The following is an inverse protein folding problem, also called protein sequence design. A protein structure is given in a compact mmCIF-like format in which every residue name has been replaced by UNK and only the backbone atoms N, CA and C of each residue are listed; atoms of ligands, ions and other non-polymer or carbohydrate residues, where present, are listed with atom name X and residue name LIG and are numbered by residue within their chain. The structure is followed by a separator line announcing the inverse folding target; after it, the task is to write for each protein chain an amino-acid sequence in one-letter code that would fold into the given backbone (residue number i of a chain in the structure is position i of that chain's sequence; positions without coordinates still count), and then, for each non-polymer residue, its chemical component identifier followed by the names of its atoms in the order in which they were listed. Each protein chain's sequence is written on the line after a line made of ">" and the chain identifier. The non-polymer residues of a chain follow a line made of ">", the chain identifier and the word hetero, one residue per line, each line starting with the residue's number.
data_IF_908812899789
#
_entry.id   IF_908812899789
#
_cell.length_a   1.000
_cell.length_b   1.000
_cell.length_c   1.000
_cell.angle_alpha   90.00
_cell.angle_beta   90.00
_cell.angle_gamma   90.00
#
_symmetry.space_group_name_H-M   'P 1'
#
loop_
_entity.id
_entity.type
_entity.pdbx_description
1 polymer ?
#
# COMPACT_ATOMS: atom_id res chain seq x y z
N UNK A 1 -10.97 -25.67 12.44
CA UNK A 1 -9.80 -25.45 11.53
C UNK A 1 -10.01 -24.28 10.38
N UNK A 2 -9.20 -23.07 11.19
CA UNK A 2 -9.36 -21.76 10.82
C UNK A 2 -8.96 -21.52 9.46
N UNK A 3 -8.58 -21.60 8.09
CA UNK A 3 -7.46 -21.67 7.38
C UNK A 3 -6.59 -20.47 7.42
N UNK A 4 -6.03 -20.15 7.78
CA UNK A 4 -4.98 -18.84 7.78
C UNK A 4 -4.75 -18.52 6.46
N UNK A 5 -5.00 -16.97 7.11
CA UNK A 5 -5.73 -16.16 6.12
C UNK A 5 -4.38 -15.71 5.50
N UNK A 6 -3.16 -15.48 6.12
CA UNK A 6 -2.20 -15.33 5.45
C UNK A 6 -1.73 -16.48 3.85
N UNK A 7 -1.71 -17.64 4.47
CA UNK A 7 -1.24 -18.68 3.65
C UNK A 7 -2.51 -18.83 2.14
N UNK A 8 -3.79 -18.15 2.65
CA UNK A 8 -4.73 -17.79 1.54
C UNK A 8 -4.20 -16.69 0.60
N UNK A 9 -3.82 -15.43 0.81
CA UNK A 9 -3.24 -14.19 0.36
C UNK A 9 -1.86 -14.87 -0.50
N UNK A 10 -0.96 -15.89 0.18
CA UNK A 10 0.16 -15.65 -0.60
C UNK A 10 0.21 -16.37 -1.48
N UNK A 11 -1.13 -17.70 -1.54
CA UNK A 11 -1.64 -18.54 -2.78
C UNK A 11 -2.26 -18.12 -3.60
N UNK A 12 -2.82 -17.12 -3.43
CA UNK A 12 -3.99 -16.05 -4.47
C UNK A 12 -3.18 -15.51 -5.22
N UNK A 13 -3.46 -15.57 -6.35
CA UNK A 13 -2.80 -14.92 -7.84
C UNK A 13 -2.94 -13.46 -7.63
N UNK A 14 -1.59 -12.84 -7.50
CA UNK A 14 -1.05 -12.01 -7.64
C UNK A 14 -2.41 -10.78 -8.35
N UNK A 15 -2.19 -11.01 -9.66
CA UNK A 15 -3.31 -10.20 -10.31
C UNK A 15 -4.69 -9.86 -9.57
N UNK A 16 -5.05 -10.43 -9.04
CA UNK A 16 -6.37 -10.69 -8.11
C UNK A 16 -6.65 -9.97 -7.01
N UNK A 17 -5.51 -10.17 -6.37
CA UNK A 17 -5.04 -9.38 -4.90
C UNK A 17 -5.00 -8.00 -5.86
N UNK A 18 -4.50 -7.63 -6.51
CA UNK A 18 -4.01 -5.87 -7.32
C UNK A 18 -5.25 -5.32 -7.38
N UNK A 19 -5.98 -6.32 -8.42
CA UNK A 19 -7.59 -6.22 -8.61
C UNK A 19 -8.56 -5.65 -8.00
N UNK A 20 -8.30 -6.18 -6.37
CA UNK A 20 -9.33 -5.97 -5.44
C UNK A 20 -8.57 -5.05 -4.69
N UNK A 21 -7.14 -4.50 -4.48
CA UNK A 21 -6.71 -3.10 -4.01
C UNK A 21 -7.25 -1.98 -5.05
N UNK A 22 -7.17 -1.96 -6.66
CA UNK A 22 -7.40 -1.13 -7.31
C UNK A 22 -8.69 -0.75 -7.64
N UNK A 23 -9.65 -1.78 -7.07
CA UNK A 23 -11.49 -1.92 -7.10
C UNK A 23 -11.72 -0.50 -5.73
N UNK A 24 -11.08 -0.55 -4.71
CA UNK A 24 -10.76 0.65 -3.64
C UNK A 24 -10.77 1.94 -4.10
N UNK A 25 -9.91 2.16 -5.17
CA UNK A 25 -9.80 3.12 -5.43
C UNK A 25 -10.55 3.75 -6.60
N UNK A 26 -11.58 2.93 -7.02
CA UNK A 26 -12.16 3.31 -8.33
C UNK A 26 -12.86 4.83 -8.39
N UNK A 27 -13.97 4.52 -7.61
CA UNK A 27 -14.81 5.75 -7.35
C UNK A 27 -13.70 7.62 -7.02
N UNK A 28 -13.03 6.75 -6.23
CA UNK A 28 -11.60 8.03 -6.32
C UNK A 28 -10.57 8.71 -7.49
N UNK A 29 -10.66 7.60 -8.11
CA UNK A 29 -10.39 7.62 -9.62
C UNK A 29 -10.98 7.96 -10.48
N UNK A 30 -12.04 7.37 -10.73
CA UNK A 30 -13.75 8.19 -11.19
C UNK A 30 -13.46 10.06 -11.28
N UNK A 31 -13.30 10.62 -9.94
CA UNK A 31 -13.37 11.51 -9.20
C UNK A 31 -12.47 12.37 -9.78
N UNK A 32 -11.27 11.72 -10.05
CA UNK A 32 -9.89 12.49 -10.71
C UNK A 32 -9.86 11.66 -12.36
N UNK A 33 -11.19 11.98 -12.73
CA UNK A 33 -11.15 11.58 -14.32
C UNK A 33 -10.57 10.24 -15.16
N UNK A 34 -10.52 9.17 -14.00
CA UNK A 34 -9.55 8.27 -14.86
C UNK A 34 -10.86 6.77 -14.55
N UNK A 35 -12.01 7.38 -15.37
CA UNK A 35 -12.79 6.11 -15.34
C UNK A 35 -12.37 4.97 -15.86
N UNK A 36 -12.28 3.60 -15.37
CA UNK A 36 -12.19 2.35 -14.68
C UNK A 36 -13.00 1.69 -15.16
N UNK A 37 -12.78 0.49 -16.51
CA UNK A 37 -14.06 -0.38 -16.35
C UNK A 37 -13.71 -1.39 -15.31
N UNK A 38 -14.28 -2.52 -14.81
CA UNK A 38 -13.13 -3.63 -14.04
C UNK A 38 -12.68 -4.65 -15.12
N UNK A 39 -13.10 -4.36 -16.61
CA UNK A 39 -12.54 -5.49 -17.50
C UNK A 39 -10.97 -4.41 -17.76
N UNK A 40 -10.81 -3.40 -17.48
CA UNK A 40 -9.11 -2.09 -17.63
C UNK A 40 -8.65 -2.80 -16.22
N UNK A 41 -9.80 -2.64 -14.73
CA UNK A 41 -8.59 -3.15 -13.66
C UNK A 41 -8.09 -4.30 -14.03
N UNK A 42 -8.59 -5.43 -14.32
CA UNK A 42 -7.97 -6.76 -14.48
C UNK A 42 -6.74 -6.99 -15.47
N UNK A 43 -7.45 -6.18 -16.93
CA UNK A 43 -6.11 -6.06 -17.32
C UNK A 43 -4.72 -5.49 -16.97
N UNK A 44 -5.23 -4.15 -16.23
CA UNK A 44 -4.03 -3.35 -15.76
C UNK A 44 -3.45 -4.02 -14.63
N UNK A 45 -4.32 -4.98 -13.48
CA UNK A 45 -3.61 -6.09 -12.35
C UNK A 45 -2.88 -7.16 -13.05
N UNK A 46 -3.05 -7.28 -13.88
CA UNK A 46 -2.11 -8.40 -14.99
C UNK A 46 -1.10 -8.01 -15.49
N UNK A 47 -1.10 -7.51 -15.68
CA UNK A 47 0.21 -6.52 -16.52
C UNK A 47 1.55 -5.98 -15.31
N UNK A 48 0.61 -5.58 -13.92
CA UNK A 48 1.61 -4.93 -13.10
C UNK A 48 1.92 -6.20 -13.02
N UNK A 49 1.26 -7.25 -12.34
CA UNK A 49 1.97 -8.48 -11.99
C UNK A 49 2.56 -9.24 -12.78
N UNK A 50 2.89 -8.97 -14.41
CA UNK A 50 3.55 -9.89 -15.14
C UNK A 50 4.83 -8.95 -15.21
N UNK A 51 4.62 -7.56 -14.81
CA UNK A 51 6.13 -6.61 -15.48
C UNK A 51 6.05 -6.18 -16.31
N UNK A 52 4.74 -6.43 -17.53
CA UNK A 52 4.21 -6.27 -18.87
C UNK A 52 4.54 -4.82 -19.24
N UNK A 53 4.29 -4.02 -20.33
CA UNK A 53 4.15 -2.71 -20.50
C UNK A 53 2.98 -2.22 -20.06
N UNK A 54 2.77 -1.51 -19.10
CA UNK A 54 1.58 -0.59 -18.97
C UNK A 54 1.08 0.46 -20.08
N UNK A 55 -0.41 0.74 -19.92
CA UNK A 55 -0.97 1.88 -21.26
C UNK A 55 -0.38 3.03 -20.56
N UNK A 56 -0.79 3.86 -21.62
CA UNK A 56 -0.60 5.52 -21.18
C UNK A 56 -1.56 5.90 -19.90
N UNK A 57 -2.24 5.20 -19.70
CA UNK A 57 -3.25 5.97 -18.60
C UNK A 57 -2.38 5.19 -16.61
N UNK A 58 -1.53 4.39 -16.91
CA UNK A 58 -0.71 4.02 -15.83
C UNK A 58 -0.06 5.10 -15.22
N UNK A 59 0.46 6.41 -16.07
CA UNK A 59 1.30 7.40 -15.52
C UNK A 59 0.52 7.84 -14.87
N UNK A 60 -0.99 8.81 -15.52
CA UNK A 60 -1.80 9.53 -14.49
C UNK A 60 -2.44 8.47 -13.22
N UNK A 61 -2.50 7.04 -13.44
CA UNK A 61 -2.98 6.28 -11.93
C UNK A 61 -1.70 6.51 -11.07
N UNK A 62 -0.76 6.23 -11.89
CA UNK A 62 1.01 6.21 -10.57
C UNK A 62 0.56 7.85 -10.24
N UNK A 63 0.39 9.20 -10.83
CA UNK A 63 0.28 10.03 -9.96
C UNK A 63 -0.61 10.59 -8.98
N UNK A 64 -2.18 10.27 -9.46
CA UNK A 64 -3.12 10.41 -8.58
C UNK A 64 -3.01 9.35 -7.03
N UNK A 65 -2.35 8.15 -7.14
CA UNK A 65 -1.94 7.68 -5.80
C UNK A 65 -0.89 8.05 -5.22
N UNK A 66 -0.04 8.72 -5.93
CA UNK A 66 1.04 9.30 -5.44
C UNK A 66 0.40 10.60 -4.52
N UNK A 67 -0.42 11.12 -5.17
CA UNK A 67 -1.12 12.28 -4.35
C UNK A 67 -1.77 11.86 -3.09
N UNK A 68 -2.78 10.61 -3.48
CA UNK A 68 -3.45 10.03 -2.15
C UNK A 68 -2.57 9.77 -1.37
N UNK A 69 -1.23 9.36 -1.22
CA UNK A 69 -0.25 9.07 -0.17
C UNK A 69 0.47 10.25 0.75
N UNK A 70 0.37 11.24 -0.42
CA UNK A 70 1.04 12.44 0.29
C UNK A 70 -0.05 12.76 0.96
N UNK A 71 -1.70 13.39 0.10
CA UNK A 71 -2.46 13.83 1.25
C UNK A 71 -3.06 12.88 2.69
N UNK A 72 -2.59 11.48 2.70
CA UNK A 72 -2.49 10.56 3.72
C UNK A 72 -1.33 10.93 4.46
N UNK A 73 -0.48 11.54 4.40
CA UNK A 73 0.53 11.49 4.93
C UNK A 73 0.50 12.97 5.68
N UNK A 74 -0.20 14.49 5.18
CA UNK A 74 -0.21 15.15 5.45
C UNK A 74 -1.76 15.22 6.63
N UNK A 75 -2.47 14.36 6.57
CA UNK A 75 -3.19 13.73 7.93
C UNK A 75 -2.49 13.21 9.24
N UNK A 76 -1.89 12.66 9.12
CA UNK A 76 -0.59 12.10 10.08
C UNK A 76 0.18 13.21 10.47
N UNK A 77 0.52 13.79 9.59
CA UNK A 77 1.22 15.07 10.37
C UNK A 77 0.88 16.39 10.72
N UNK A 78 -0.47 16.31 10.99
CA UNK A 78 -1.62 16.89 12.15
C UNK A 78 -0.97 16.70 13.56
N UNK A 79 -0.85 15.17 14.04
CA UNK A 79 -0.51 14.87 14.76
C UNK A 79 0.90 14.78 15.10
N UNK A 80 1.69 15.28 14.45
CA UNK A 80 3.39 15.39 14.18
C UNK A 80 3.65 13.74 14.25
N UNK A 81 3.03 13.04 13.14
CA UNK A 81 3.40 11.76 13.21
C UNK A 81 3.66 11.30 12.09
N UNK A 82 4.85 11.01 11.51
CA UNK A 82 5.25 10.07 10.04
C UNK A 82 4.47 8.92 9.81
N UNK A 83 4.35 8.15 8.86
CA UNK A 83 3.38 6.94 8.44
C UNK A 83 4.19 5.66 9.68
N UNK A 84 5.12 5.61 9.53
CA UNK A 84 5.87 4.74 10.24
C UNK A 84 6.12 4.84 12.27
N UNK A 85 5.43 5.64 12.25
CA UNK A 85 5.53 6.35 13.88
C UNK A 85 4.25 6.55 14.15
N UNK A 86 3.33 6.73 12.85
CA UNK A 86 1.79 6.26 13.34
C UNK A 86 1.32 4.92 13.60
N UNK A 87 2.46 4.24 12.46
CA UNK A 87 1.92 2.45 12.94
C UNK A 87 1.67 1.96 14.39
N UNK A 88 2.86 2.88 15.01
CA UNK A 88 3.54 2.59 16.18
C UNK A 88 2.45 3.28 17.40
N UNK A 89 2.25 4.02 17.30
CA UNK A 89 1.21 5.15 18.44
C UNK A 89 -0.53 4.31 18.74
N UNK A 90 -0.38 4.29 19.90
CA UNK A 90 -1.62 3.40 20.35
C UNK A 90 -2.67 4.55 20.02
N UNK A 91 -4.10 4.86 20.08
CA UNK A 91 -5.19 5.19 19.33
C UNK A 91 -5.07 6.04 21.07
N UNK A 92 -4.93 6.07 22.19
CA UNK A 92 -5.06 6.41 23.42
C UNK A 92 -3.62 7.68 24.03
N UNK A 93 -2.62 7.22 23.29
CA UNK A 93 -1.69 8.33 22.95
C UNK A 93 -1.56 9.62 22.04
N UNK A 94 -2.59 9.78 21.64
CA UNK A 94 -2.98 11.09 20.57
C UNK A 94 -3.35 11.87 21.03
N UNK A 95 -3.67 13.32 21.26
CA UNK A 95 -3.90 14.24 21.98
C UNK A 95 -5.30 14.43 21.19
N UNK A 96 -6.33 15.74 21.77
CA UNK A 96 -7.40 16.13 20.86
C UNK A 96 -8.65 15.35 21.11
N UNK A 97 -9.08 14.60 21.75
CA UNK A 97 -10.07 13.85 22.30
C UNK A 97 -10.51 13.96 23.65
N UNK A 98 -11.60 14.64 24.09
CA UNK A 98 -12.17 14.70 25.52
C UNK A 98 -13.05 13.62 25.64
N UNK A 99 -14.02 13.02 24.52
CA UNK A 99 -14.93 11.98 24.38
C UNK A 99 -14.82 11.46 23.74
N UNK A 100 -15.76 9.94 24.10
CA UNK A 100 -14.98 8.73 23.31
C UNK A 100 -15.76 9.12 21.65
N UNK A 101 -16.89 9.85 21.06
CA UNK A 101 -16.84 10.37 19.97
C UNK A 101 -15.78 10.59 19.30
N UNK A 102 -15.10 11.89 19.88
CA UNK A 102 -13.84 12.34 19.23
C UNK A 102 -12.82 11.35 18.90
N UNK A 103 -12.34 10.58 20.00
CA UNK A 103 -11.59 9.72 20.39
C UNK A 103 -11.87 8.44 18.85
N UNK A 104 -13.29 8.05 18.66
CA UNK A 104 -13.51 7.06 17.28
C UNK A 104 -12.97 7.78 16.29
N UNK A 105 -14.02 9.48 16.34
CA UNK A 105 -13.23 10.07 15.02
C UNK A 105 -12.03 10.14 14.21
N UNK A 106 -11.30 10.13 15.23
CA UNK A 106 -9.58 10.46 15.07
C UNK A 106 -9.23 9.25 15.17
N UNK A 107 -9.70 8.37 15.60
CA UNK A 107 -9.01 6.53 15.09
C UNK A 107 -9.46 6.58 14.00
N UNK A 108 -10.97 6.53 13.34
CA UNK A 108 -11.08 6.58 11.80
C UNK A 108 -10.34 7.57 11.27
N UNK A 109 -10.13 8.50 11.46
CA UNK A 109 -8.89 9.72 10.70
C UNK A 109 -7.69 8.51 10.14
N UNK A 110 -7.15 8.41 11.84
CA UNK A 110 -5.84 7.61 11.33
C UNK A 110 -5.93 6.43 10.80
N UNK A 111 -7.17 5.61 10.98
CA UNK A 111 -6.37 4.32 9.99
C UNK A 111 -7.09 4.47 9.20
N UNK A 112 -8.03 5.40 8.32
CA UNK A 112 -8.12 5.56 6.76
C UNK A 112 -6.62 5.80 6.06
N UNK A 113 -6.21 7.18 7.04
CA UNK A 113 -4.99 7.78 6.49
C UNK A 113 -4.24 6.36 6.50
N UNK A 114 -3.84 5.87 7.49
CA UNK A 114 -2.81 4.42 7.39
C UNK A 114 -2.93 3.45 5.97
N UNK A 115 -4.73 2.92 6.42
CA UNK A 115 -4.86 1.92 4.92
C UNK A 115 -4.45 2.41 3.43
N UNK A 116 -4.54 3.85 3.41
CA UNK A 116 -4.82 4.40 2.39
C UNK A 116 -2.94 4.68 2.17
N UNK A 117 -2.11 4.98 2.72
CA UNK A 117 -0.50 4.85 2.42
C UNK A 117 -0.35 3.64 1.98
N UNK A 118 -0.70 2.68 2.77
CA UNK A 118 -0.08 1.03 2.78
C UNK A 118 -0.56 0.37 1.50
N UNK A 119 -2.28 0.78 0.86
CA UNK A 119 -2.68 0.34 -0.36
C UNK A 119 -2.15 1.18 -1.53
N UNK A 120 -2.06 2.43 -1.55
CA UNK A 120 -1.98 3.15 -2.75
C UNK A 120 -0.71 3.18 -2.94
N UNK A 121 0.38 2.34 -2.20
CA UNK A 121 1.70 2.64 -1.83
C UNK A 121 2.35 1.53 -2.71
N UNK A 122 1.46 0.26 -2.11
CA UNK A 122 1.45 -1.17 -3.19
C UNK A 122 1.61 -0.84 -4.68
N UNK A 123 0.25 -0.07 -5.06
CA UNK A 123 0.02 -0.11 -5.89
C UNK A 123 0.96 0.87 -7.02
N UNK A 124 1.57 2.02 -6.56
CA UNK A 124 2.53 3.03 -6.81
C UNK A 124 3.46 1.66 -7.61
N UNK A 125 4.11 0.97 -6.38
CA UNK A 125 5.74 0.36 -6.66
C UNK A 125 5.19 -1.19 -7.63
N UNK A 126 3.49 -1.55 -7.89
CA UNK A 126 3.33 -2.26 -8.66
C UNK A 126 3.15 -1.87 -10.35
N UNK A 127 3.15 -0.65 -10.13
CA UNK A 127 3.16 0.78 -11.62
C UNK A 127 4.68 0.62 -11.99
N UNK A 128 6.15 0.14 -11.10
CA UNK A 128 7.03 0.43 -11.53
C UNK A 128 7.96 1.38 -10.65
N UNK A 129 7.16 2.26 -9.89
CA UNK A 129 7.73 3.33 -8.93
C UNK A 129 7.65 2.79 -7.20
N UNK A 130 8.89 2.41 -6.78
CA UNK A 130 9.44 2.43 -5.38
C UNK A 130 9.84 3.30 -4.66
N UNK A 131 9.65 4.89 -4.86
CA UNK A 131 9.42 5.91 -4.28
C UNK A 131 8.78 5.36 -2.55
N UNK A 132 7.97 5.03 -2.49
CA UNK A 132 7.41 4.69 -0.96
C UNK A 132 7.89 3.31 -0.37
N UNK A 133 9.21 2.77 -0.89
CA UNK A 133 9.74 1.31 -0.76
C UNK A 133 9.65 1.32 1.09
N UNK A 134 10.13 2.31 2.28
CA UNK A 134 9.90 2.49 3.30
C UNK A 134 9.30 3.01 3.99
N UNK A 135 7.69 3.05 3.41
CA UNK A 135 6.65 2.90 3.77
C UNK A 135 5.90 1.58 3.80
N UNK A 136 6.16 0.78 2.69
CA UNK A 136 5.89 -0.53 2.32
C UNK A 136 6.65 -1.56 3.63
N UNK A 137 7.88 -0.97 3.67
CA UNK A 137 8.34 -1.99 4.33
C UNK A 137 7.82 -1.65 6.39
N UNK A 138 7.89 -0.56 6.02
CA UNK A 138 7.26 -0.39 7.79
C UNK A 138 5.76 -0.84 7.95
N UNK A 139 4.96 -1.17 6.88
CA UNK A 139 3.89 -1.66 7.06
C UNK A 139 4.35 -3.38 7.34
N UNK A 140 4.84 -3.90 6.79
CA UNK A 140 5.20 -5.26 6.67
C UNK A 140 5.80 -6.04 8.00
N UNK A 141 6.66 -4.79 8.71
CA UNK A 141 7.40 -4.97 9.76
C UNK A 141 6.23 -4.82 10.65
N UNK A 142 4.95 -4.32 10.71
CA UNK A 142 4.26 -3.54 11.62
C UNK A 142 2.86 -4.73 11.29
N UNK A 143 2.26 -5.15 10.19
CA UNK A 143 1.45 -6.41 10.39
C UNK A 143 1.71 -6.63 9.24
N UNK A 144 2.48 -8.42 9.54
CA UNK A 144 2.95 -8.80 7.73
C UNK A 144 1.96 -9.66 7.24
N UNK A 145 0.37 -9.76 8.11
CA UNK A 145 -0.44 -10.54 7.61
C UNK A 145 -1.98 -10.54 6.84
N UNK A 146 -1.79 -8.94 6.88
CA UNK A 146 -2.34 -8.06 6.03
C UNK A 146 -2.48 -8.30 4.45
N UNK A 147 -3.66 -7.81 3.51
CA UNK A 147 -3.79 -8.00 2.17
C UNK A 147 -2.53 -6.77 1.66
N UNK A 148 -2.54 -5.71 2.05
CA UNK A 148 -1.97 -4.96 1.66
C UNK A 148 -0.02 -5.63 1.84
N UNK A 149 0.33 -5.90 3.31
CA UNK A 149 1.45 -6.07 3.46
C UNK A 149 1.93 -7.44 2.49
N UNK A 150 1.30 -8.38 2.31
CA UNK A 150 1.47 -9.42 1.64
C UNK A 150 2.07 -9.18 -0.03
N UNK A 151 0.76 -8.19 -0.34
CA UNK A 151 1.02 -8.03 -1.54
C UNK A 151 2.03 -7.03 -1.92
N UNK A 152 2.42 -5.96 -0.64
CA UNK A 152 3.73 -5.18 -0.87
C UNK A 152 4.81 -6.48 -1.00
N UNK A 153 5.28 -7.17 0.23
CA UNK A 153 5.97 -8.23 -0.14
C UNK A 153 6.22 -8.70 -1.44
N UNK A 154 5.23 -9.50 -1.91
CA UNK A 154 5.37 -9.83 -3.54
C UNK A 154 5.36 -9.03 -4.89
N UNK A 155 5.09 -7.56 -4.96
CA UNK A 155 5.13 -7.19 -5.64
C UNK A 155 7.15 -6.58 -5.39
N UNK A 156 7.36 -6.04 -4.16
CA UNK A 156 8.86 -5.80 -4.25
C UNK A 156 9.66 -6.85 -4.43
N UNK A 157 9.42 -7.95 -4.05
CA UNK A 157 10.24 -9.33 -4.34
C UNK A 157 10.35 -9.39 -5.70
N UNK A 158 9.13 -9.26 -6.55
CA UNK A 158 9.31 -9.37 -8.08
C UNK A 158 10.14 -8.45 -8.89
N UNK A 159 10.11 -7.24 -8.02
CA UNK A 159 10.80 -5.91 -8.96
C UNK A 159 11.78 -5.45 -8.29
N UNK A 160 12.78 -6.21 -7.44
CA UNK A 160 13.57 -6.47 -7.17
C UNK A 160 14.41 -8.24 -7.08
N UNK A 161 13.54 -9.09 -7.56
CA UNK A 161 14.25 -10.41 -7.65
C UNK A 161 14.83 -11.09 -6.59
N UNK A 162 14.68 -10.84 -5.29
CA UNK A 162 14.92 -11.26 -4.41
C UNK A 162 13.24 -12.10 -3.97
N UNK A 163 13.41 -13.44 -3.36
CA UNK A 163 12.62 -14.24 -3.24
C UNK A 163 12.29 -13.81 -1.92
N UNK A 164 10.81 -13.54 -1.36
CA UNK A 164 9.61 -12.87 -0.76
C UNK A 164 9.70 -14.14 0.61
N UNK A 165 10.08 -15.19 0.44
CA UNK A 165 10.33 -16.26 1.91
C UNK A 165 11.96 -16.05 2.33
N UNK A 166 12.56 -15.49 2.28
CA UNK A 166 14.14 -15.40 2.14
C UNK A 166 13.91 -14.86 3.78
N UNK A 167 14.72 -15.69 4.84
CA UNK A 167 14.74 -15.66 6.39
C UNK A 167 15.58 -13.98 6.04
N UNK A 168 16.29 -13.64 5.57
CA UNK A 168 16.87 -12.02 5.09
C UNK A 168 16.15 -11.07 4.06
N UNK A 169 14.94 -11.72 3.75
CA UNK A 169 14.35 -10.43 3.29
C UNK A 169 14.14 -9.02 3.94
N UNK A 170 14.07 -8.79 4.33
CA UNK A 170 13.74 -7.27 4.80
C UNK A 170 15.26 -6.68 4.58
N UNK A 171 16.36 -7.23 4.78
CA UNK A 171 17.70 -7.31 4.98
C UNK A 171 18.29 -6.79 3.54
N UNK A 172 17.76 -7.77 2.53
CA UNK A 172 18.05 -7.63 1.47
C UNK A 172 16.84 -6.59 0.80
N UNK A 173 16.06 -6.94 0.86
CA UNK A 173 15.44 -5.66 0.64
C UNK A 173 15.91 -4.13 0.80
N UNK A 174 16.28 -3.62 1.82
CA UNK A 174 16.59 -2.42 2.29
C UNK A 174 18.03 -2.15 1.73
N UNK A 175 18.75 -3.55 1.62
CA UNK A 175 20.15 -3.27 0.67
C UNK A 175 19.86 -2.88 -0.95
N UNK A 176 18.82 -3.85 -1.61
CA UNK A 176 18.54 -3.09 -2.76
C UNK A 176 17.73 -1.37 -2.82
N UNK A 177 16.78 -1.01 -2.31
CA UNK A 177 16.71 -0.15 -1.92
C UNK A 177 17.76 1.04 -2.09
N UNK A 178 18.58 0.96 -1.04
CA UNK A 178 20.03 2.09 -1.29
C UNK A 178 20.76 1.90 -1.77
N UNK A 179 20.82 0.53 -2.84
CA UNK A 179 21.19 1.11 -4.08
C UNK A 179 21.07 1.50 -5.17
N UNK A 180 19.66 1.61 -5.38
CA UNK A 180 18.69 1.95 -5.92
C UNK A 180 18.37 4.38 -6.13
N UNK A 181 19.12 4.43 -5.22
CA UNK A 181 18.66 5.86 -4.65
C UNK A 181 17.52 6.64 -4.65
N UNK A 182 16.87 6.22 -3.42
CA UNK A 182 15.86 7.51 -2.88
C UNK A 182 16.68 8.38 -2.87
#
# INVERSE_FOLDING_TARGET
>A
MRLDRTQVLEQAPLPELLTILLRQYKRLLAERGLDFTEDDLQALARQMAEGAPLPESAESLRQILVDLVTESEQVLARWNLTFGESLRTEMTDLPGWETTSEFLELANEKGNAELRIASAAVLVAALGDVRFADHLLAAIDHDPDEIETVVARRVLSQRSGITGHSPDWSQKMRAWLRQRGT
#
